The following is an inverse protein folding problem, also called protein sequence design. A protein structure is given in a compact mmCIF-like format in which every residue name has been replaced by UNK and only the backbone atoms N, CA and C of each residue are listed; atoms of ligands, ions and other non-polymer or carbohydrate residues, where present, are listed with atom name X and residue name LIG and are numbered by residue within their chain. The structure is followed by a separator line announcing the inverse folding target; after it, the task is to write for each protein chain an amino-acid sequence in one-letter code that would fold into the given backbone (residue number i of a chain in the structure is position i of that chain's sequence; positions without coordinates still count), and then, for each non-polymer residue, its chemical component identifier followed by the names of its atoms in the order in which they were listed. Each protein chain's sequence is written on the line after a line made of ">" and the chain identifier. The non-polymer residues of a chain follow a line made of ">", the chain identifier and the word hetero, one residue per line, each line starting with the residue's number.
data_IF_946368576719
#
_entry.id   IF_946368576719
#
_cell.length_a   1.000
_cell.length_b   1.000
_cell.length_c   1.000
_cell.angle_alpha   90.00
_cell.angle_beta   90.00
_cell.angle_gamma   90.00
#
_symmetry.space_group_name_H-M   'P 1'
#
loop_
_entity.id
_entity.type
_entity.pdbx_description
1 polymer ?
#
# COMPACT_ATOMS: atom_id res chain seq x y z
N UNK A 1 -16.87 -106.52 28.60
CA UNK A 1 -17.49 -105.24 27.51
C UNK A 1 -16.05 -104.14 27.47
N UNK A 2 -15.45 -103.82 26.47
CA UNK A 2 -14.35 -102.86 26.43
C UNK A 2 -14.80 -102.50 25.48
N UNK A 3 -15.19 -101.07 25.80
CA UNK A 3 -15.86 -99.55 24.53
C UNK A 3 -14.59 -98.68 24.47
N UNK A 4 -14.07 -99.14 23.16
CA UNK A 4 -13.08 -98.16 22.35
C UNK A 4 -13.78 -96.90 22.01
N UNK A 5 -13.23 -95.75 22.77
CA UNK A 5 -13.90 -94.90 22.73
C UNK A 5 -12.63 -94.53 21.28
N UNK A 6 -13.29 -93.65 19.72
CA UNK A 6 -12.73 -93.33 19.10
C UNK A 6 -12.52 -91.40 18.85
N UNK A 7 -11.05 -91.81 19.16
CA UNK A 7 -10.56 -89.94 19.24
C UNK A 7 -11.22 -89.29 18.46
N UNK A 8 -11.80 -88.57 18.09
CA UNK A 8 -12.50 -87.37 17.17
C UNK A 8 -10.95 -85.74 16.98
N UNK A 9 -9.85 -86.02 16.52
CA UNK A 9 -8.76 -85.58 16.64
C UNK A 9 -8.69 -84.18 15.60
N UNK A 10 -9.25 -84.57 14.55
CA UNK A 10 -9.34 -84.03 13.81
C UNK A 10 -9.92 -82.91 13.11
N UNK A 11 -10.79 -82.15 14.22
CA UNK A 11 -12.05 -81.38 13.77
C UNK A 11 -11.12 -80.08 14.57
N UNK A 12 -10.61 -80.35 15.44
CA UNK A 12 -9.48 -79.60 16.43
C UNK A 12 -8.61 -78.40 15.21
N UNK A 13 -7.95 -79.56 14.75
CA UNK A 13 -6.87 -79.23 13.89
C UNK A 13 -7.70 -78.20 13.01
N UNK A 14 -8.16 -78.07 12.46
CA UNK A 14 -9.31 -77.18 11.24
C UNK A 14 -9.60 -76.02 11.85
N UNK A 15 -10.26 -76.30 13.23
CA UNK A 15 -10.57 -74.68 13.45
C UNK A 15 -8.50 -74.29 13.86
N UNK A 16 -8.06 -74.19 14.78
CA UNK A 16 -6.62 -73.80 14.54
C UNK A 16 -6.29 -73.50 13.45
N UNK A 17 -5.92 -74.86 12.20
CA UNK A 17 -5.80 -73.61 10.96
C UNK A 17 -6.77 -72.63 10.53
N UNK A 18 -7.75 -72.39 11.42
CA UNK A 18 -8.51 -71.56 10.13
C UNK A 18 -8.42 -70.04 11.48
N UNK A 19 -8.16 -70.43 12.59
CA UNK A 19 -7.59 -69.40 13.67
C UNK A 19 -6.27 -68.55 13.25
N UNK A 20 -5.22 -69.30 13.07
CA UNK A 20 -4.07 -68.98 12.33
C UNK A 20 -3.91 -68.19 10.99
N UNK A 21 -4.85 -68.55 9.87
CA UNK A 21 -4.94 -67.83 8.86
C UNK A 21 -5.87 -66.84 9.30
N UNK A 22 -6.56 -66.86 9.54
CA UNK A 22 -7.56 -65.02 10.44
C UNK A 22 -6.16 -64.65 11.15
N UNK A 23 -5.39 -64.89 12.26
CA UNK A 23 -4.22 -64.59 12.48
C UNK A 23 -3.32 -63.74 11.86
N UNK A 24 -2.79 -64.25 10.77
CA UNK A 24 -2.30 -64.33 9.65
C UNK A 24 -2.45 -63.05 8.59
N UNK A 25 -3.88 -62.94 8.70
CA UNK A 25 -4.65 -61.86 7.60
C UNK A 25 -4.50 -61.00 8.14
N UNK A 26 -4.43 -60.38 9.25
CA UNK A 26 -4.74 -59.36 10.30
C UNK A 26 -2.88 -58.91 10.97
N UNK A 27 -2.46 -60.07 11.18
CA UNK A 27 -1.13 -59.42 10.85
C UNK A 27 -0.40 -58.86 9.81
N UNK A 28 -0.62 -59.17 8.58
CA UNK A 28 -0.67 -58.87 7.26
C UNK A 28 -1.22 -57.42 7.19
N UNK A 29 -2.54 -57.57 7.40
CA UNK A 29 -3.12 -56.24 7.47
C UNK A 29 -2.84 -54.89 8.39
N UNK A 30 -2.35 -55.52 9.69
CA UNK A 30 -1.16 -54.05 10.02
C UNK A 30 -0.47 -53.98 9.79
N UNK A 31 0.72 -54.84 9.41
CA UNK A 31 1.77 -54.47 8.59
C UNK A 31 2.08 -53.86 7.22
N UNK A 32 0.62 -54.06 6.41
CA UNK A 32 0.08 -53.10 5.11
C UNK A 32 -0.04 -51.75 5.78
N UNK A 33 -0.96 -51.88 7.27
CA UNK A 33 -1.35 -50.36 7.58
C UNK A 33 -0.18 -49.41 7.84
N UNK A 34 0.75 -49.99 8.84
CA UNK A 34 1.92 -49.54 9.33
C UNK A 34 3.09 -48.89 8.40
N UNK A 35 3.09 -49.66 7.65
CA UNK A 35 4.17 -49.25 6.02
C UNK A 35 3.73 -48.02 5.20
N UNK A 36 2.03 -47.74 5.01
CA UNK A 36 1.59 -46.49 4.83
C UNK A 36 1.52 -45.82 5.43
N UNK A 37 1.31 -45.91 6.94
CA UNK A 37 1.22 -44.88 7.45
C UNK A 37 2.67 -44.36 7.79
N UNK A 38 3.57 -45.56 7.94
CA UNK A 38 5.17 -44.19 8.00
C UNK A 38 5.49 -43.22 6.76
N UNK A 39 4.76 -44.09 5.71
CA UNK A 39 5.08 -43.07 4.40
C UNK A 39 4.46 -41.92 4.39
N UNK A 40 2.78 -41.99 4.68
CA UNK A 40 2.61 -40.55 4.98
C UNK A 40 2.78 -39.84 5.87
N UNK A 41 3.29 -40.30 7.00
CA UNK A 41 4.09 -39.41 8.11
C UNK A 41 5.23 -38.49 7.12
N UNK A 42 6.43 -39.61 6.73
CA UNK A 42 7.35 -39.21 6.18
C UNK A 42 6.81 -37.99 4.86
N UNK A 43 6.00 -38.25 4.28
CA UNK A 43 5.42 -37.42 3.12
C UNK A 43 4.82 -35.58 3.55
N UNK A 44 4.29 -35.85 4.83
CA UNK A 44 3.70 -34.59 5.83
C UNK A 44 5.18 -33.77 6.27
N UNK A 45 5.96 -34.74 7.15
CA UNK A 45 6.94 -34.07 7.38
C UNK A 45 7.68 -33.18 6.38
N UNK A 46 8.12 -34.29 5.09
CA UNK A 46 8.72 -32.86 3.91
C UNK A 46 7.72 -31.96 3.36
N UNK A 47 6.48 -32.42 3.17
CA UNK A 47 5.53 -30.96 3.45
C UNK A 47 6.07 -30.07 4.23
N UNK A 48 5.60 -30.47 5.32
CA UNK A 48 6.07 -29.00 6.12
C UNK A 48 7.53 -28.50 6.27
N UNK A 49 8.68 -28.99 6.03
CA UNK A 49 10.15 -29.00 5.37
C UNK A 49 9.95 -28.18 4.16
N UNK A 50 8.99 -28.72 3.26
CA UNK A 50 9.32 -27.68 2.15
C UNK A 50 8.65 -26.48 1.97
N UNK A 51 7.83 -26.11 3.07
CA UNK A 51 6.97 -24.84 3.19
C UNK A 51 7.99 -23.66 4.00
N UNK A 52 9.11 -24.79 5.17
CA UNK A 52 9.51 -23.93 6.01
C UNK A 52 10.66 -23.60 5.18
N UNK A 53 11.46 -24.43 3.92
CA UNK A 53 12.48 -24.19 3.04
C UNK A 53 11.69 -22.56 1.58
N UNK A 54 10.61 -22.87 1.77
CA UNK A 54 10.03 -21.47 0.66
C UNK A 54 9.62 -20.49 1.72
N UNK A 55 9.42 -20.35 2.50
CA UNK A 55 9.09 -19.16 3.53
C UNK A 55 10.88 -18.61 3.51
N UNK A 56 11.89 -19.74 3.95
CA UNK A 56 13.21 -18.83 4.16
C UNK A 56 13.48 -18.34 2.81
N UNK A 57 12.80 -18.76 1.83
CA UNK A 57 13.16 -18.09 -0.02
C UNK A 57 12.78 -16.63 0.63
N UNK A 58 11.55 -16.58 1.09
CA UNK A 58 10.78 -15.21 0.64
C UNK A 58 11.41 -14.34 2.02
N UNK A 59 11.87 -14.82 3.28
CA UNK A 59 12.49 -14.17 4.30
C UNK A 59 13.97 -13.68 3.62
N UNK A 60 14.92 -14.01 2.75
CA UNK A 60 16.12 -14.05 2.15
C UNK A 60 15.83 -12.83 0.85
N UNK A 61 14.59 -12.94 -0.05
CA UNK A 61 14.38 -12.06 -0.55
C UNK A 61 14.22 -10.55 -0.36
N UNK A 62 13.40 -10.48 0.73
CA UNK A 62 12.97 -9.35 1.45
C UNK A 62 13.66 -8.99 2.19
N UNK A 63 14.62 -9.48 2.95
CA UNK A 63 16.19 -8.92 3.78
C UNK A 63 17.07 -8.09 2.01
N UNK A 64 16.60 -8.96 1.03
CA UNK A 64 17.49 -7.92 -0.14
C UNK A 64 16.80 -6.94 -0.20
N UNK A 65 15.69 -7.50 -0.69
CA UNK A 65 14.46 -5.71 -1.10
C UNK A 65 15.03 -4.68 -0.18
N UNK A 66 15.08 -4.69 0.54
CA UNK A 66 15.17 -3.68 1.60
C UNK A 66 16.84 -3.10 1.15
N UNK A 67 17.74 -3.73 1.49
CA UNK A 67 18.80 -3.30 0.96
C UNK A 67 19.38 -2.71 -0.07
N UNK A 68 18.63 -3.33 -1.22
CA UNK A 68 18.39 -3.05 -2.72
C UNK A 68 17.11 -3.18 -3.63
N UNK A 69 16.56 -1.73 -3.33
CA UNK A 69 15.14 -2.07 -3.79
C UNK A 69 14.82 -2.11 -5.45
N UNK A 70 15.88 -1.79 -6.24
CA UNK A 70 16.02 -1.88 -7.63
C UNK A 70 16.32 -3.31 -8.09
N UNK A 71 17.01 -3.96 -7.74
CA UNK A 71 17.38 -4.86 -8.06
C UNK A 71 16.61 -6.49 -7.72
N UNK A 72 15.52 -6.42 -8.80
CA UNK A 72 14.65 -7.43 -9.11
C UNK A 72 15.73 -8.17 -9.75
N UNK A 73 16.37 -9.12 -9.29
CA UNK A 73 17.17 -10.59 -9.92
C UNK A 73 16.03 -11.53 -9.91
N UNK A 74 15.98 -11.65 -11.29
CA UNK A 74 14.95 -12.70 -12.16
C UNK A 74 15.58 -13.96 -11.94
N UNK A 75 15.72 -14.56 -11.23
CA UNK A 75 15.93 -15.73 -10.56
C UNK A 75 17.26 -16.17 -9.69
N UNK A 76 17.17 -16.32 -8.88
CA UNK A 76 18.47 -16.23 -7.73
C UNK A 76 19.43 -17.71 -7.87
N UNK A 77 18.51 -18.67 -8.76
CA UNK A 77 19.03 -20.19 -8.92
C UNK A 77 18.64 -20.92 -7.97
N UNK A 78 18.40 -21.66 -7.85
CA UNK A 78 18.70 -23.06 -7.02
C UNK A 78 19.41 -22.80 -5.45
N UNK A 79 18.90 -22.52 -4.45
CA UNK A 79 19.93 -22.07 -3.36
C UNK A 79 19.35 -23.13 -2.41
N UNK A 80 20.52 -23.32 -1.85
CA UNK A 80 20.74 -24.47 -0.79
C UNK A 80 20.01 -24.17 0.31
N UNK A 81 18.77 -24.58 1.40
CA UNK A 81 18.60 -24.62 2.82
C UNK A 81 19.27 -25.59 3.59
N UNK A 82 19.67 -25.56 4.55
CA UNK A 82 20.48 -26.18 5.55
C UNK A 82 20.88 -25.65 6.96
N UNK A 83 20.83 -26.43 8.05
CA UNK A 83 20.97 -26.27 8.95
C UNK A 83 23.21 -26.68 9.50
N UNK A 84 23.38 -25.48 10.38
CA UNK A 84 24.50 -25.64 10.62
C UNK A 84 25.43 -26.83 10.88
N UNK A 85 24.43 -28.09 12.07
CA UNK A 85 24.14 -29.03 12.55
C UNK A 85 24.42 -30.23 11.65
N UNK A 86 23.70 -30.21 10.76
CA UNK A 86 22.63 -31.56 10.07
C UNK A 86 22.62 -31.40 8.90
N UNK A 87 23.86 -30.02 7.87
CA UNK A 87 24.24 -30.21 6.55
C UNK A 87 22.66 -29.88 5.61
N UNK A 88 22.89 -30.00 4.37
CA UNK A 88 21.95 -29.37 3.36
C UNK A 88 20.42 -30.08 3.83
N UNK A 89 19.39 -29.65 3.91
CA UNK A 89 18.05 -30.23 4.29
C UNK A 89 17.24 -30.05 3.06
N UNK A 90 17.51 -29.13 2.36
CA UNK A 90 16.81 -29.14 0.75
C UNK A 90 16.57 -27.61 -0.02
N UNK A 91 16.35 -27.34 -0.73
CA UNK A 91 16.47 -26.12 -1.99
C UNK A 91 15.30 -25.25 -2.02
N UNK A 92 15.36 -24.39 -2.27
CA UNK A 92 14.69 -23.32 -3.04
C UNK A 92 14.75 -22.65 -4.32
N UNK A 93 13.96 -22.10 -4.35
CA UNK A 93 13.51 -21.34 -5.71
C UNK A 93 12.98 -19.82 -5.89
N UNK A 94 13.29 -18.99 -6.07
CA UNK A 94 12.80 -18.00 -6.57
C UNK A 94 12.24 -17.59 -7.68
N UNK A 95 10.63 -17.05 -7.78
CA UNK A 95 10.53 -16.63 -9.27
C UNK A 95 10.09 -15.16 -8.50
N UNK A 96 10.32 -13.80 -9.17
CA UNK A 96 10.11 -12.64 -8.76
C UNK A 96 9.32 -11.61 -10.22
N UNK A 97 8.18 -11.50 -10.18
CA UNK A 97 7.44 -10.78 -10.83
C UNK A 97 7.66 -9.17 -10.88
N UNK A 98 8.04 -8.33 -11.83
CA UNK A 98 8.53 -7.29 -11.43
C UNK A 98 6.96 -6.55 -11.73
N UNK A 99 7.24 -4.78 -11.11
CA UNK A 99 5.83 -4.29 -10.68
C UNK A 99 5.67 -3.90 -12.14
N UNK A 100 4.05 -3.52 -12.21
CA UNK A 100 3.53 -2.80 -13.53
C UNK A 100 3.76 -1.36 -13.69
N UNK A 101 4.15 -0.51 -14.91
CA UNK A 101 4.55 0.82 -14.72
C UNK A 101 3.12 1.32 -14.03
N UNK A 102 3.55 2.50 -13.13
CA UNK A 102 3.39 2.80 -12.08
C UNK A 102 2.66 2.21 -10.60
N UNK A 103 2.81 1.34 -10.38
CA UNK A 103 3.29 -0.15 -9.16
C UNK A 103 4.19 -0.17 -8.66
N UNK A 104 4.34 0.15 -6.95
CA UNK A 104 5.36 -0.68 -6.27
C UNK A 104 4.89 -2.28 -5.69
N UNK A 105 3.69 -2.79 -6.51
CA UNK A 105 3.72 -3.95 -6.30
C UNK A 105 4.16 -4.91 -7.15
N UNK A 106 5.78 -5.90 -6.08
CA UNK A 106 6.11 -7.18 -6.77
C UNK A 106 5.55 -8.19 -6.32
N UNK A 107 5.38 -9.42 -6.57
CA UNK A 107 4.82 -10.75 -6.78
C UNK A 107 6.06 -11.07 -6.28
N UNK A 108 6.45 -12.14 -5.32
CA UNK A 108 7.52 -13.03 -5.11
C UNK A 108 6.81 -14.67 -4.65
N UNK A 109 7.23 -15.62 -5.75
CA UNK A 109 7.13 -16.93 -5.90
C UNK A 109 7.94 -17.65 -5.07
N UNK A 110 8.37 -17.91 -3.62
CA UNK A 110 9.41 -18.86 -3.41
C UNK A 110 9.06 -20.34 -3.46
N UNK A 111 9.57 -21.19 -4.27
CA UNK A 111 9.21 -23.14 -4.24
C UNK A 111 10.13 -23.88 -3.44
N UNK A 112 9.44 -24.18 -2.54
CA UNK A 112 11.15 -25.04 -1.29
C UNK A 112 10.63 -26.49 -2.01
N UNK A 113 11.84 -27.22 -1.50
CA UNK A 113 11.75 -28.77 -1.31
C UNK A 113 12.53 -29.58 -0.57
N UNK A 114 12.53 -30.43 -0.12
CA UNK A 114 12.88 -30.98 0.80
C UNK A 114 14.31 -31.95 -0.26
N UNK A 115 15.50 -32.45 0.40
CA UNK A 115 16.33 -33.14 -0.25
C UNK A 115 16.27 -34.95 -0.06
N UNK A 116 15.36 -35.43 0.87
CA UNK A 116 14.67 -36.44 0.68
C UNK A 116 13.50 -36.47 -0.16
N UNK A 117 12.74 -35.85 -0.49
CA UNK A 117 11.90 -35.73 -1.11
C UNK A 117 11.38 -34.77 -2.09
N UNK A 118 12.81 -34.31 -3.33
CA UNK A 118 12.35 -33.30 -4.70
C UNK A 118 10.89 -33.27 -5.21
N UNK A 119 9.89 -33.98 -5.22
CA UNK A 119 9.00 -34.11 -5.39
C UNK A 119 8.00 -33.44 -4.89
N UNK A 120 8.08 -33.07 -3.64
CA UNK A 120 7.29 -32.92 -2.93
C UNK A 120 7.61 -31.33 -2.71
N UNK A 121 6.80 -30.43 -3.29
CA UNK A 121 7.11 -29.45 -3.55
C UNK A 121 6.08 -28.21 -2.75
N UNK A 122 6.61 -27.29 -2.43
CA UNK A 122 5.53 -26.25 -1.71
C UNK A 122 5.92 -24.81 -2.55
N UNK A 123 5.31 -24.06 -2.64
CA UNK A 123 5.26 -22.55 -3.09
C UNK A 123 3.92 -21.72 -2.34
N UNK A 124 5.32 -20.70 -1.99
CA UNK A 124 4.67 -19.64 -1.37
C UNK A 124 4.29 -18.28 -2.15
N UNK A 125 3.52 -17.66 -2.11
CA UNK A 125 3.42 -16.36 -3.49
C UNK A 125 3.27 -15.10 -2.40
N UNK A 126 3.65 -14.40 -2.23
CA UNK A 126 3.76 -12.78 -1.34
C UNK A 126 3.55 -12.07 -2.36
N UNK A 127 2.98 -11.22 -1.71
CA UNK A 127 2.71 -9.58 -2.77
C UNK A 127 3.93 -8.18 -1.48
N UNK A 128 4.88 -7.56 -1.88
CA UNK A 128 5.16 -6.67 -1.41
C UNK A 128 5.18 -5.68 -2.53
N UNK A 129 5.25 -4.60 -1.57
CA UNK A 129 5.37 -3.06 -2.15
C UNK A 129 5.56 -1.58 -1.02
N UNK A 130 6.56 -0.82 -1.73
CA UNK A 130 6.25 0.44 -0.97
C UNK A 130 5.41 1.37 -0.41
N UNK A 131 4.64 1.11 0.26
CA UNK A 131 3.46 1.91 0.52
C UNK A 131 3.40 3.33 0.17
N UNK A 132 2.41 3.46 -0.74
CA UNK A 132 2.40 4.80 -1.40
C UNK A 132 2.06 5.97 -0.61
N UNK A 133 2.53 7.05 -0.73
CA UNK A 133 1.79 8.60 0.46
C UNK A 133 0.40 8.56 -0.09
N UNK A 134 -0.03 7.93 -1.47
CA UNK A 134 -1.74 8.81 -1.80
C UNK A 134 -2.11 7.13 -1.02
N UNK A 135 -2.04 6.81 -0.13
CA UNK A 135 -3.07 5.82 0.53
C UNK A 135 -3.85 6.93 1.57
N UNK A 136 -2.62 8.29 2.12
CA UNK A 136 -3.10 9.14 2.67
C UNK A 136 -4.26 9.93 2.72
N UNK A 137 -5.48 9.79 3.12
CA UNK A 137 -6.47 11.09 2.55
C UNK A 137 -5.72 12.65 2.80
N UNK A 138 -5.43 12.03 4.05
CA UNK A 138 -4.23 13.98 4.30
C UNK A 138 -3.11 12.97 5.16
N UNK A 139 -1.77 13.93 4.46
CA UNK A 139 -0.70 13.62 5.16
C UNK A 139 0.05 15.34 5.38
N UNK A 140 0.40 15.60 6.49
CA UNK A 140 1.09 16.56 6.39
C UNK A 140 2.06 17.17 7.77
N UNK A 141 2.81 17.78 7.47
CA UNK A 141 3.90 18.14 8.47
C UNK A 141 3.49 19.65 9.62
N UNK A 142 1.85 19.72 9.58
CA UNK A 142 1.57 20.84 10.31
C UNK A 142 0.22 19.99 11.73
N UNK A 143 0.06 20.78 12.33
CA UNK A 143 -0.72 20.72 13.31
C UNK A 143 -2.52 20.59 12.44
N UNK A 144 -3.35 20.33 12.91
CA UNK A 144 -4.77 20.03 12.22
C UNK A 144 -5.64 20.39 13.33
N UNK A 145 -6.78 20.76 12.71
CA UNK A 145 -7.91 20.37 13.75
C UNK A 145 -9.75 20.09 12.63
N UNK A 146 -10.02 18.53 13.13
CA UNK A 146 -11.32 18.28 12.75
C UNK A 146 -12.49 18.59 13.34
N UNK A 147 -13.70 19.58 12.38
CA UNK A 147 -14.95 19.74 13.75
C UNK A 147 -15.55 18.52 13.53
N UNK A 148 -16.55 19.21 14.56
CA UNK A 148 -17.72 18.07 14.53
C UNK A 148 -18.99 17.59 13.36
N UNK A 149 -18.87 18.81 12.82
CA UNK A 149 -19.86 18.30 11.71
C UNK A 149 -18.94 17.55 10.25
N UNK A 150 -17.36 17.45 10.64
CA UNK A 150 -16.73 16.73 9.41
C UNK A 150 -16.80 15.18 9.55
N UNK A 151 -16.37 14.85 8.10
CA UNK A 151 -16.44 13.28 8.36
C UNK A 151 -15.33 13.06 7.29
N UNK A 152 -14.22 12.22 8.00
CA UNK A 152 -13.14 11.92 7.79
C UNK A 152 -12.61 10.66 7.07
N UNK A 153 -12.36 10.26 5.53
CA UNK A 153 -12.90 9.14 5.22
C UNK A 153 -10.97 8.67 4.72
N UNK A 154 -10.66 7.86 5.09
CA UNK A 154 -9.47 7.08 5.03
C UNK A 154 -8.08 7.22 5.67
N UNK A 155 -6.86 6.96 5.62
CA UNK A 155 -5.82 6.92 6.67
C UNK A 155 -5.20 8.92 6.67
N UNK A 156 -4.88 8.91 7.89
CA UNK A 156 -4.51 10.09 8.30
C UNK A 156 -3.49 10.15 8.70
N UNK A 157 -2.29 11.22 8.41
CA UNK A 157 -1.09 11.22 9.27
C UNK A 157 -0.97 13.16 9.27
N UNK A 158 -0.52 13.06 10.71
CA UNK A 158 0.39 14.69 10.87
C UNK A 158 1.49 14.58 11.82
N UNK A 159 2.66 15.18 11.09
CA UNK A 159 3.86 15.29 11.95
C UNK A 159 3.27 16.52 13.41
N UNK A 160 2.60 17.06 13.35
CA UNK A 160 2.17 18.00 14.37
C UNK A 160 0.84 17.24 15.30
N UNK A 161 0.13 18.47 15.76
CA UNK A 161 -0.98 17.82 16.64
C UNK A 161 -2.51 17.47 16.24
N UNK A 162 -3.06 16.79 16.30
CA UNK A 162 -4.45 16.49 15.64
C UNK A 162 -5.49 16.86 16.63
N UNK A 163 -6.40 17.87 16.32
CA UNK A 163 -7.97 18.08 17.22
C UNK A 163 -8.78 17.14 16.16
N UNK A 164 -9.34 16.21 16.66
CA UNK A 164 -10.16 15.45 16.24
C UNK A 164 -11.80 15.51 16.26
N UNK A 165 -12.74 16.03 16.60
CA UNK A 165 -13.89 16.57 17.46
C UNK A 165 -15.54 15.53 16.20
N UNK A 166 -15.32 15.06 15.01
CA UNK A 166 -16.14 14.86 13.61
C UNK A 166 -15.59 13.01 14.13
N UNK A 167 -15.68 12.93 12.70
CA UNK A 167 -16.35 11.48 12.97
C UNK A 167 -14.75 10.58 11.81
N UNK A 168 -14.77 9.92 11.78
CA UNK A 168 -13.47 8.86 10.73
C UNK A 168 -13.87 6.95 11.06
N UNK A 169 -12.91 7.09 9.82
CA UNK A 169 -13.25 5.43 9.59
C UNK A 169 -12.14 4.57 9.44
N UNK A 170 -10.87 5.25 9.39
CA UNK A 170 -9.82 4.67 9.38
C UNK A 170 -8.51 4.81 10.78
N UNK A 171 -7.69 4.67 10.72
CA UNK A 171 -6.15 5.64 11.00
C UNK A 171 -6.16 6.81 11.01
N UNK A 172 -6.13 7.13 12.51
CA UNK A 172 -5.59 8.55 12.57
C UNK A 172 -4.20 8.50 13.07
N UNK A 173 -2.67 8.85 12.72
CA UNK A 173 -1.31 9.16 13.36
C UNK A 173 -1.10 10.22 13.47
N UNK A 174 -0.20 10.17 14.58
CA UNK A 174 1.05 11.37 15.06
C UNK A 174 2.06 11.57 15.33
N UNK A 175 3.36 11.95 15.06
CA UNK A 175 4.45 12.19 15.24
C UNK A 175 4.63 12.65 16.61
N UNK A 176 3.62 13.22 17.21
CA UNK A 176 3.67 14.20 18.49
C UNK A 176 3.11 13.04 19.98
N UNK A 177 3.84 12.63 20.68
CA UNK A 177 3.40 12.48 22.01
C UNK A 177 2.89 12.89 22.95
N UNK A 178 2.98 14.28 22.95
CA UNK A 178 2.23 15.37 23.49
C UNK A 178 2.37 16.62 22.64
N UNK A 179 1.08 17.02 22.77
CA UNK A 179 1.41 18.34 21.36
C UNK A 179 0.63 19.90 22.80
N UNK A 180 1.59 20.77 22.60
CA UNK A 180 0.94 22.21 23.28
C UNK A 180 0.04 22.83 22.55
N UNK A 181 -1.51 22.71 23.14
CA UNK A 181 -2.38 23.45 22.34
C UNK A 181 -2.60 24.78 21.98
N UNK A 182 -2.51 24.91 20.79
CA UNK A 182 -2.60 26.65 20.78
C UNK A 182 -4.24 27.23 20.34
N UNK A 183 -4.69 28.33 20.65
CA UNK A 183 -5.89 29.71 20.76
C UNK A 183 -6.60 28.68 19.59
N UNK A 184 -5.83 29.10 18.58
CA UNK A 184 -6.56 28.46 17.21
C UNK A 184 -7.37 27.00 17.28
N UNK A 185 -6.72 25.69 18.00
CA UNK A 185 -7.63 24.97 18.13
C UNK A 185 -8.24 24.99 19.60
N UNK A 186 -9.05 25.50 20.02
CA UNK A 186 -10.05 26.59 21.10
C UNK A 186 -9.32 25.69 22.31
N UNK A 187 -8.26 25.67 22.65
CA UNK A 187 -7.40 25.73 23.87
C UNK A 187 -7.29 27.04 24.08
N UNK A 188 -7.16 27.46 25.68
CA UNK A 188 -6.60 28.25 26.04
C UNK A 188 -5.11 28.60 25.89
N UNK A 189 -4.67 28.41 25.32
CA UNK A 189 -2.96 28.63 25.34
C UNK A 189 -2.18 28.11 26.11
N UNK A 190 -1.41 26.86 25.75
CA UNK A 190 -0.36 26.30 26.71
C UNK A 190 -0.92 25.11 27.38
N UNK A 191 -1.97 24.55 27.10
CA UNK A 191 -2.73 23.41 27.47
C UNK A 191 -1.77 22.00 26.71
N UNK A 192 -1.55 21.55 27.51
CA UNK A 192 -0.70 20.40 27.38
C UNK A 192 -1.97 19.02 26.48
N UNK A 193 -1.56 18.46 25.46
CA UNK A 193 -2.58 17.35 24.77
C UNK A 193 -1.98 16.18 24.77
N UNK A 194 -2.14 15.14 24.21
CA UNK A 194 -1.86 13.91 23.30
C UNK A 194 -1.82 14.42 22.32
N UNK A 195 -0.85 13.60 21.28
CA UNK A 195 -0.47 13.70 20.02
C UNK A 195 -1.91 14.20 19.36
N UNK A 196 -3.12 13.13 19.55
CA UNK A 196 -4.21 13.16 18.84
C UNK A 196 -5.52 13.49 20.26
N UNK A 197 -6.11 14.56 20.07
CA UNK A 197 -7.96 14.84 21.03
C UNK A 197 -8.38 15.08 20.39
N UNK A 198 -9.78 15.48 21.34
CA UNK A 198 -10.86 16.08 20.62
C UNK A 198 -12.15 15.07 21.30
N UNK A 199 -12.79 15.58 20.68
CA UNK A 199 -14.41 14.97 21.33
C UNK A 199 -15.16 13.90 20.16
N UNK A 200 -14.10 13.13 19.14
CA UNK A 200 -14.56 12.09 18.40
C UNK A 200 -15.59 10.86 19.50
N UNK A 201 -16.26 10.25 18.35
CA UNK A 201 -16.89 9.11 18.97
C UNK A 201 -15.88 8.26 19.35
N UNK A 202 -16.55 6.91 19.87
CA UNK A 202 -15.20 5.78 20.19
C UNK A 202 -14.70 4.96 18.93
N UNK A 203 -16.08 4.61 18.27
CA UNK A 203 -15.06 3.98 16.73
C UNK A 203 -14.20 5.09 16.39
N UNK A 204 -13.62 6.34 16.08
CA UNK A 204 -12.86 7.14 15.54
C UNK A 204 -11.80 7.45 16.46
N UNK A 205 -11.98 7.25 18.11
CA UNK A 205 -10.92 7.36 19.33
C UNK A 205 -9.88 6.30 19.09
N UNK A 206 -10.51 5.07 18.71
CA UNK A 206 -10.32 3.39 19.10
C UNK A 206 -8.78 3.66 17.90
N UNK A 207 -8.97 4.05 16.54
CA UNK A 207 -7.85 4.36 15.55
C UNK A 207 -7.39 4.75 16.09
N UNK A 208 -6.96 5.72 16.69
CA UNK A 208 -5.93 7.11 16.93
C UNK A 208 -4.40 6.38 17.53
N UNK A 209 -3.95 6.54 16.71
CA UNK A 209 -1.90 5.94 17.16
C UNK A 209 -1.31 7.31 17.00
N UNK A 210 -0.65 7.39 18.10
CA UNK A 210 0.62 8.16 18.55
C UNK A 210 1.31 7.89 20.31
N UNK A 211 2.36 7.92 19.83
CA UNK A 211 3.02 8.60 18.40
C UNK A 211 3.70 7.31 17.87
N UNK A 212 3.98 7.97 16.96
CA UNK A 212 4.12 6.99 15.81
C UNK A 212 5.20 7.84 15.18
N UNK A 213 6.29 7.39 13.98
CA UNK A 213 7.41 7.96 13.47
C UNK A 213 7.32 9.06 12.54
N UNK A 214 7.87 10.37 12.38
CA UNK A 214 7.38 11.41 11.72
C UNK A 214 7.91 10.89 10.29
N UNK A 215 7.18 11.26 9.37
CA UNK A 215 7.68 11.30 7.77
C UNK A 215 8.22 12.32 7.60
N UNK A 216 9.44 12.43 6.66
CA UNK A 216 10.72 13.64 6.53
C UNK A 216 9.95 14.10 5.18
N UNK A 217 9.34 15.66 4.88
CA UNK A 217 8.42 15.86 3.77
C UNK A 217 10.05 16.38 3.45
N UNK A 218 11.35 16.56 4.08
CA UNK A 218 12.38 17.52 3.16
C UNK A 218 13.26 16.72 1.86
N UNK A 219 12.44 15.62 2.49
CA UNK A 219 13.29 14.54 1.37
C UNK A 219 11.94 14.48 -0.45
N UNK A 220 10.53 15.16 0.25
CA UNK A 220 9.90 15.22 -0.37
C UNK A 220 10.28 16.43 -1.55
N UNK A 221 11.24 17.48 -1.01
CA UNK A 221 11.36 18.19 -2.19
C UNK A 221 12.79 17.93 -2.86
N UNK A 222 13.24 16.97 -2.55
CA UNK A 222 14.02 16.33 -3.60
C UNK A 222 13.38 15.61 -4.50
N UNK A 223 12.34 14.88 -4.32
CA UNK A 223 11.74 14.12 -4.74
C UNK A 223 11.11 15.08 -6.12
N UNK A 224 11.06 16.33 -5.96
CA UNK A 224 10.39 17.15 -7.33
C UNK A 224 11.70 17.08 -8.18
N UNK A 225 12.89 17.32 -8.03
CA UNK A 225 14.03 17.25 -9.19
C UNK A 225 13.24 15.95 -9.74
N UNK A 226 14.16 14.87 -9.19
CA UNK A 226 13.79 13.47 -9.27
C UNK A 226 12.74 13.45 -10.55
N UNK A 227 11.23 13.87 -10.38
CA UNK A 227 9.86 13.57 -10.66
C UNK A 227 10.12 14.72 -11.92
N UNK A 228 11.03 15.65 -12.26
CA UNK A 228 11.26 16.69 -13.36
C UNK A 228 11.76 15.75 -14.56
N UNK A 229 13.11 15.24 -14.26
CA UNK A 229 13.92 14.55 -14.57
C UNK A 229 13.35 13.38 -15.42
N UNK A 230 12.72 12.57 -14.89
CA UNK A 230 11.84 11.22 -15.67
C UNK A 230 10.06 11.83 -15.71
N UNK A 231 10.10 13.06 -15.76
CA UNK A 231 8.43 13.30 -16.30
C UNK A 231 8.22 13.07 -18.02
N UNK A 232 6.73 12.00 -17.94
CA UNK A 232 6.80 11.99 -19.54
C UNK A 232 6.20 12.84 -20.21
N UNK A 233 5.74 14.26 -19.75
CA UNK A 233 5.66 15.38 -19.90
C UNK A 233 6.22 16.36 -19.11
N UNK A 234 6.19 17.90 -19.64
CA UNK A 234 6.54 18.76 -18.77
C UNK A 234 6.23 19.72 -19.66
N UNK A 235 5.15 20.30 -18.47
CA UNK A 235 4.57 21.99 -19.39
C UNK A 235 5.65 23.13 -18.37
N UNK A 236 6.43 23.82 -19.74
CA UNK A 236 7.19 25.14 -19.02
C UNK A 236 5.80 26.08 -18.42
N UNK A 237 7.03 27.30 -17.64
CA UNK A 237 6.32 28.31 -17.66
C UNK A 237 4.64 28.80 -18.98
N UNK A 238 3.98 29.16 -18.21
CA UNK A 238 2.98 29.22 -19.80
C UNK A 238 3.42 30.92 -20.22
N UNK A 239 3.88 31.67 -19.57
CA UNK A 239 4.01 33.23 -19.71
C UNK A 239 2.70 33.53 -19.16
N UNK A 240 1.60 33.09 -18.35
CA UNK A 240 0.46 34.03 -18.32
C UNK A 240 0.68 33.63 -16.34
N UNK A 241 -1.13 33.19 -16.10
CA UNK A 241 -1.27 32.98 -15.01
C UNK A 241 -1.13 31.53 -14.43
N UNK A 242 -0.54 30.29 -15.32
CA UNK A 242 -0.57 29.02 -15.53
C UNK A 242 -1.48 28.11 -16.55
N UNK A 243 -1.53 26.97 -16.09
CA UNK A 243 -2.63 25.89 -16.92
C UNK A 243 -3.66 25.49 -16.12
N UNK A 244 -4.62 25.25 -16.76
CA UNK A 244 -5.78 23.96 -16.22
C UNK A 244 -6.23 22.84 -16.81
N UNK A 245 -6.16 21.99 -16.51
CA UNK A 245 -6.19 20.40 -17.09
C UNK A 245 -7.36 20.54 -16.39
N UNK A 246 -8.66 19.86 -17.58
CA UNK A 246 -9.76 19.37 -16.72
C UNK A 246 -9.56 17.97 -17.57
N UNK A 247 -9.44 16.92 -16.95
CA UNK A 247 -9.83 15.37 -16.93
C UNK A 247 -11.22 14.92 -18.00
N UNK A 248 -11.01 14.08 -18.55
CA UNK A 248 -11.88 13.11 -19.02
C UNK A 248 -11.85 11.66 -19.22
N UNK A 249 -13.50 10.88 -18.82
CA UNK A 249 -13.72 9.72 -18.61
C UNK A 249 -13.08 8.84 -19.66
N UNK A 250 -12.58 9.29 -20.80
CA UNK A 250 -11.70 8.34 -21.72
C UNK A 250 -10.01 8.45 -21.37
N UNK A 251 -9.70 8.88 -20.77
CA UNK A 251 -8.35 8.69 -20.27
C UNK A 251 -8.00 10.13 -20.96
N UNK A 252 -8.05 10.91 -21.39
CA UNK A 252 -7.49 11.96 -21.99
C UNK A 252 -7.95 13.72 -20.93
N UNK A 253 -6.86 14.29 -21.50
CA UNK A 253 -7.16 15.47 -20.70
C UNK A 253 -7.51 16.56 -21.89
N UNK A 254 -8.11 18.07 -21.06
CA UNK A 254 -8.14 19.27 -22.10
C UNK A 254 -7.21 20.13 -21.31
N UNK A 255 -6.34 20.85 -22.01
CA UNK A 255 -5.10 21.53 -21.46
C UNK A 255 -5.52 23.10 -21.69
N UNK A 256 -5.57 23.76 -20.60
CA UNK A 256 -5.90 25.08 -21.24
C UNK A 256 -4.69 26.16 -20.50
N UNK A 257 -4.89 27.62 -21.23
CA UNK A 257 -3.83 28.04 -20.73
C UNK A 257 -4.93 29.64 -19.66
N UNK A 258 -4.52 29.59 -18.76
CA UNK A 258 -5.37 30.43 -18.17
C UNK A 258 -4.98 31.86 -17.90
N UNK A 259 -5.41 32.58 -19.01
CA UNK A 259 -5.15 34.05 -19.21
C UNK A 259 -5.65 35.34 -18.16
N UNK A 260 -6.72 34.95 -17.49
CA UNK A 260 -6.83 36.01 -16.78
C UNK A 260 -7.90 35.29 -14.72
N UNK A 261 -7.49 36.00 -14.44
CA UNK A 261 -8.21 35.57 -12.95
C UNK A 261 -9.01 36.89 -12.38
N UNK A 262 -10.05 36.61 -11.58
CA UNK A 262 -11.39 37.10 -11.23
C UNK A 262 -10.60 38.00 -10.55
N UNK A 263 -11.57 39.59 -10.27
CA UNK A 263 -11.06 40.25 -9.03
C UNK A 263 -10.91 39.87 -7.66
N UNK A 264 -9.62 40.43 -7.48
CA UNK A 264 -9.39 39.74 -5.75
C UNK A 264 -10.26 40.48 -4.98
N UNK A 265 -10.45 39.41 -4.24
CA UNK A 265 -11.33 39.76 -2.81
C UNK A 265 -10.51 39.32 -1.74
N UNK A 266 -11.15 40.24 -0.90
CA UNK A 266 -10.72 40.69 0.18
C UNK A 266 -11.01 39.12 1.34
N UNK A 267 -10.18 38.36 2.00
CA UNK A 267 -9.95 37.70 2.99
C UNK A 267 -9.09 37.65 4.15
N UNK A 268 -9.42 36.95 5.41
CA UNK A 268 -8.94 36.80 6.42
C UNK A 268 -8.23 35.52 6.98
N UNK A 269 -6.66 35.18 6.72
CA UNK A 269 -6.29 33.85 7.14
C UNK A 269 -6.46 33.82 8.84
N UNK A 270 -6.09 32.43 9.04
CA UNK A 270 -6.52 31.58 10.71
C UNK A 270 -5.41 32.89 11.80
N UNK A 271 -4.82 33.42 11.25
CA UNK A 271 -4.16 34.34 12.30
C UNK A 271 -4.78 35.96 12.00
N UNK A 272 -5.85 35.86 11.33
CA UNK A 272 -6.42 37.57 11.18
C UNK A 272 -6.05 38.25 10.32
N UNK A 273 -4.97 37.91 9.29
CA UNK A 273 -4.39 38.87 8.74
C UNK A 273 -4.68 38.64 7.13
N UNK A 274 -5.13 40.25 6.74
CA UNK A 274 -5.91 40.94 5.76
C UNK A 274 -5.47 40.11 4.46
N UNK A 275 -5.82 39.01 3.87
CA UNK A 275 -5.33 38.55 2.14
C UNK A 275 -5.96 39.51 1.59
N UNK A 276 -5.02 39.82 -0.08
CA UNK A 276 -6.27 40.70 -0.92
C UNK A 276 -5.33 39.07 -2.29
N UNK A 277 -6.13 38.83 -2.82
CA UNK A 277 -5.99 37.48 -4.17
C UNK A 277 -7.19 37.48 -4.57
N UNK A 278 -7.33 36.85 -5.69
CA UNK A 278 -8.04 35.75 -6.39
C UNK A 278 -7.05 34.46 -7.12
N UNK A 279 -7.54 33.18 -6.87
CA UNK A 279 -7.05 32.09 -7.52
C UNK A 279 -8.21 31.66 -8.68
N UNK A 280 -9.81 32.31 -8.68
CA UNK A 280 -10.30 31.58 -9.40
C UNK A 280 -10.41 32.32 -11.31
N UNK A 281 -10.65 31.57 -12.13
CA UNK A 281 -10.01 31.44 -13.38
C UNK A 281 -11.59 32.51 -14.04
N UNK A 282 -10.85 33.20 -14.75
CA UNK A 282 -11.86 34.05 -15.14
C UNK A 282 -12.03 33.57 -16.94
N UNK A 283 -10.89 34.00 -17.09
CA UNK A 283 -11.11 33.51 -18.74
C UNK A 283 -9.41 32.96 -19.12
N UNK A 284 -9.74 31.60 -19.66
CA UNK A 284 -8.65 30.92 -20.47
C UNK A 284 -9.15 30.72 -21.83
N UNK A 285 -8.11 30.12 -22.40
CA UNK A 285 -7.38 29.75 -23.65
C UNK A 285 -7.41 28.07 -23.94
N UNK A 286 -8.13 27.51 -24.42
CA UNK A 286 -8.25 26.28 -25.20
C UNK A 286 -6.66 25.92 -25.87
N UNK A 287 -5.84 25.14 -26.02
CA UNK A 287 -4.35 24.54 -26.27
C UNK A 287 -4.82 23.25 -27.39
N UNK A 288 -4.90 22.43 -26.29
CA UNK A 288 -5.29 20.99 -27.25
C UNK A 288 -5.83 19.80 -26.13
N UNK A 289 -6.05 18.99 -26.58
CA UNK A 289 -6.62 17.75 -25.82
C UNK A 289 -4.85 16.70 -25.98
N UNK A 290 -4.85 15.88 -24.86
CA UNK A 290 -3.86 15.13 -24.85
C UNK A 290 -3.80 13.99 -23.88
N UNK A 291 -3.44 12.90 -24.07
CA UNK A 291 -3.45 11.61 -23.44
C UNK A 291 -2.10 11.81 -22.52
N UNK A 292 -2.64 11.32 -20.93
CA UNK A 292 -1.84 10.68 -20.03
C UNK A 292 -0.47 10.16 -21.14
N UNK A 293 0.85 10.45 -20.33
CA UNK A 293 2.05 9.89 -20.69
C UNK A 293 1.85 8.72 -20.44
N UNK A 294 2.47 7.57 -20.98
CA UNK A 294 3.02 6.25 -20.31
C UNK A 294 3.25 6.02 -19.28
N UNK A 295 4.28 6.67 -18.58
CA UNK A 295 4.84 6.24 -17.01
C UNK A 295 3.89 7.13 -16.43
N UNK A 296 2.89 7.76 -16.69
CA UNK A 296 2.02 8.99 -15.61
C UNK A 296 2.19 9.77 -15.10
N UNK A 297 3.94 10.68 -15.12
CA UNK A 297 4.36 11.54 -14.62
C UNK A 297 4.09 13.00 -14.83
N UNK A 298 3.87 13.81 -14.93
CA UNK A 298 3.64 15.12 -15.45
C UNK A 298 3.62 16.31 -14.46
N UNK A 299 4.79 16.46 -14.98
CA UNK A 299 5.36 18.36 -14.01
C UNK A 299 5.07 19.55 -14.72
N UNK A 300 4.55 20.84 -14.28
CA UNK A 300 4.21 21.62 -14.44
C UNK A 300 4.81 22.72 -13.97
N UNK A 301 5.44 23.66 -14.25
CA UNK A 301 6.71 24.71 -14.26
C UNK A 301 5.98 25.94 -13.68
N UNK A 302 4.38 26.19 -13.55
CA UNK A 302 3.56 27.29 -13.03
C UNK A 302 2.25 26.61 -12.71
N UNK A 303 1.71 27.67 -12.10
CA UNK A 303 -0.12 27.59 -11.38
C UNK A 303 -0.65 26.04 -12.07
N UNK A 304 -1.36 25.33 -11.23
CA UNK A 304 -2.04 24.28 -11.83
C UNK A 304 -3.31 24.58 -11.47
N UNK A 305 -4.25 24.41 -12.11
CA UNK A 305 -5.75 23.97 -11.80
C UNK A 305 -6.12 22.62 -12.31
N UNK A 306 -6.64 21.95 -11.59
CA UNK A 306 -7.56 20.33 -12.14
C UNK A 306 -8.72 20.30 -12.07
N UNK A 307 -9.41 19.52 -12.49
CA UNK A 307 -10.86 18.93 -12.18
C UNK A 307 -11.12 17.82 -13.25
N UNK A 308 -12.79 17.31 -13.08
CA UNK A 308 -12.94 16.33 -13.78
C UNK A 308 -12.85 15.14 -13.34
N UNK A 309 -13.20 14.45 -14.49
CA UNK A 309 -13.28 12.56 -14.25
C UNK A 309 -11.82 12.43 -14.86
N UNK A 310 -11.03 11.31 -13.90
CA UNK A 310 -9.80 10.87 -13.73
C UNK A 310 -9.80 9.55 -14.12
N UNK A 311 -9.10 9.08 -15.30
CA UNK A 311 -9.14 7.78 -15.40
C UNK A 311 -7.42 7.45 -16.09
N UNK A 312 -7.24 6.12 -15.13
CA UNK A 312 -6.05 5.86 -15.47
C UNK A 312 -5.02 6.21 -14.21
N UNK A 313 -3.41 6.29 -14.27
CA UNK A 313 -3.12 6.34 -13.56
C UNK A 313 -2.14 7.55 -13.40
N UNK A 314 -1.64 8.67 -12.61
CA UNK A 314 -1.05 9.43 -12.79
C UNK A 314 -0.18 10.69 -11.79
N UNK A 315 1.09 10.90 -11.58
CA UNK A 315 1.27 12.16 -10.43
C UNK A 315 1.78 13.03 -11.46
N UNK A 316 1.16 14.60 -10.83
CA UNK A 316 1.19 15.75 -11.47
C UNK A 316 1.52 16.33 -10.57
N UNK A 317 3.13 16.91 -10.87
CA UNK A 317 3.72 17.47 -9.87
C UNK A 317 3.71 18.86 -10.08
N UNK A 318 3.34 20.57 -9.77
CA UNK A 318 3.59 21.60 -9.62
C UNK A 318 4.88 22.09 -9.12
N UNK A 319 6.18 22.83 -10.35
CA UNK A 319 7.07 22.92 -9.10
C UNK A 319 8.24 23.42 -10.31
N UNK A 320 8.72 24.89 -9.55
CA UNK A 320 9.92 25.05 -10.46
C UNK A 320 11.37 24.96 -9.67
N UNK A 321 12.45 24.63 -10.58
CA UNK A 321 13.67 24.24 -9.96
C UNK A 321 14.67 25.45 -11.16
N UNK A 322 15.31 26.31 -10.44
CA UNK A 322 15.75 26.62 -9.04
C UNK A 322 14.31 26.89 -8.25
N UNK A 323 14.11 26.38 -6.86
CA UNK A 323 13.05 26.27 -5.72
C UNK A 323 13.11 28.24 -5.21
N UNK A 324 11.92 29.29 -5.77
CA UNK A 324 12.18 29.79 -5.61
C UNK A 324 10.51 30.44 -4.38
N UNK A 325 10.55 30.80 -3.39
CA UNK A 325 9.04 30.91 -2.55
C UNK A 325 8.21 31.62 -2.89
N UNK A 326 8.34 32.83 -3.61
CA UNK A 326 7.72 33.87 -4.00
C UNK A 326 6.74 33.68 -5.18
N UNK A 327 7.25 32.79 -6.05
CA UNK A 327 6.75 31.77 -7.41
C UNK A 327 7.23 30.64 -7.10
N UNK A 328 6.99 29.68 -6.17
CA UNK A 328 6.28 28.56 -6.19
C UNK A 328 5.05 28.15 -6.25
N UNK A 329 5.27 27.23 -7.88
CA UNK A 329 3.83 27.12 -8.05
C UNK A 329 2.64 26.28 -6.86
N UNK A 330 1.75 25.91 -6.89
CA UNK A 330 0.25 25.66 -6.58
C UNK A 330 -0.66 24.88 -7.28
N UNK A 331 -1.54 23.90 -6.95
CA UNK A 331 -2.54 23.56 -7.55
C UNK A 331 -3.49 23.88 -6.79
N UNK A 332 -4.68 24.15 -7.51
CA UNK A 332 -6.13 24.41 -7.34
C UNK A 332 -6.81 23.63 -8.22
N UNK A 333 -7.46 23.41 -7.14
CA UNK A 333 -9.00 21.97 -7.33
C UNK A 333 -10.49 23.18 -7.32
N UNK A 334 -10.47 23.09 -8.76
CA UNK A 334 -11.75 24.75 -9.27
C UNK A 334 -13.06 23.80 -9.16
N UNK A 335 -13.19 22.69 -8.94
CA UNK A 335 -14.36 22.13 -9.15
C UNK A 335 -14.39 20.29 -9.03
N UNK A 336 -15.11 19.65 -8.92
CA UNK A 336 -15.42 18.25 -8.89
C UNK A 336 -14.35 17.41 -9.44
N UNK A 337 -13.39 17.00 -8.41
CA UNK A 337 -12.04 16.20 -8.90
C UNK A 337 -12.76 14.76 -8.68
N UNK A 338 -12.45 13.87 -9.87
CA UNK A 338 -13.52 12.43 -9.67
C UNK A 338 -13.10 10.81 -10.25
N UNK A 339 -12.45 9.93 -9.35
CA UNK A 339 -12.56 8.96 -10.13
C UNK A 339 -13.64 8.22 -10.77
N UNK A 340 -13.05 7.86 -12.27
CA UNK A 340 -14.00 7.14 -13.10
C UNK A 340 -14.36 5.61 -12.88
N UNK A 341 -13.49 4.81 -11.71
CA UNK A 341 -13.90 3.74 -11.06
C UNK A 341 -13.07 3.70 -9.53
N UNK A 342 -13.43 2.94 -8.68
CA UNK A 342 -13.46 3.20 -7.10
C UNK A 342 -12.91 2.24 -6.98
N UNK A 343 -12.50 1.07 -8.15
CA UNK A 343 -11.87 -0.05 -7.64
C UNK A 343 -9.83 -0.16 -7.62
N UNK A 344 -10.11 0.93 -7.33
CA UNK A 344 -8.54 0.99 -7.37
C UNK A 344 -7.20 1.04 -8.90
N UNK A 345 -8.34 0.59 -9.82
CA UNK A 345 -7.87 1.07 -11.33
C UNK A 345 -6.96 2.36 -11.66
N UNK A 346 -8.19 3.05 -11.08
CA UNK A 346 -7.63 4.82 -11.36
C UNK A 346 -6.87 5.38 -9.88
N UNK A 347 -5.96 6.37 -10.17
CA UNK A 347 -5.22 7.05 -8.90
C UNK A 347 -4.58 7.88 -9.51
N UNK A 348 -4.68 9.26 -8.80
CA UNK A 348 -4.57 10.39 -9.30
C UNK A 348 -3.43 10.80 -7.80
N UNK A 349 -2.11 11.46 -8.09
CA UNK A 349 -1.45 12.01 -7.20
C UNK A 349 -1.44 12.96 -7.63
N UNK A 350 -1.26 14.26 -6.29
CA UNK A 350 -0.99 15.97 -6.59
C UNK A 350 -0.12 16.42 -6.11
N UNK A 351 1.11 16.96 -6.53
CA UNK A 351 1.97 17.49 -5.55
C UNK A 351 2.45 18.94 -6.01
N UNK A 352 2.03 19.89 -4.77
CA UNK A 352 2.08 21.42 -5.11
C UNK A 352 3.31 21.76 -4.08
N UNK A 353 4.64 22.78 -4.89
CA UNK A 353 5.67 22.89 -4.17
C UNK A 353 5.29 23.96 -3.12
N UNK A 354 4.64 24.60 -3.26
CA UNK A 354 3.83 25.24 -2.04
C UNK A 354 2.46 24.89 -1.47
N UNK A 355 1.33 24.55 -2.04
CA UNK A 355 0.14 24.81 -1.60
C UNK A 355 -0.43 23.93 -2.68
N UNK A 356 -1.49 22.79 -2.41
CA UNK A 356 -2.43 22.24 -2.68
C UNK A 356 -3.97 22.86 -2.16
N UNK A 357 -5.40 23.63 -2.52
CA UNK A 357 -5.81 24.00 -2.12
C UNK A 357 -7.10 24.61 -3.13
N UNK A 358 -8.07 24.67 -2.64
CA UNK A 358 -9.67 24.93 -3.20
C UNK A 358 -9.82 26.38 -3.21
N UNK A 359 -10.15 27.01 -4.38
CA UNK A 359 -10.48 28.35 -4.71
C UNK A 359 -11.78 28.78 -4.50
N UNK A 360 -11.73 30.08 -4.11
CA UNK A 360 -13.59 30.47 -3.36
C UNK A 360 -14.62 30.17 -4.52
N UNK A 361 -14.59 30.12 -5.67
CA UNK A 361 -15.60 30.11 -6.32
C UNK A 361 -15.86 28.54 -6.46
N UNK A 362 -15.89 27.35 -6.17
CA UNK A 362 -16.16 26.14 -6.18
C UNK A 362 -17.44 26.18 -5.91
N UNK A 363 -18.25 24.80 -6.05
CA UNK A 363 -19.48 24.35 -5.92
C UNK A 363 -19.73 23.67 -4.64
N UNK A 364 -20.87 23.89 -3.96
CA UNK A 364 -21.20 23.46 -2.94
C UNK A 364 -20.86 21.64 -2.01
N UNK A 365 -21.36 21.62 -3.32
CA UNK A 365 -20.37 19.96 -3.06
C UNK A 365 -19.85 19.53 -4.03
N UNK A 366 -18.33 19.33 -3.34
CA UNK A 366 -17.30 18.65 -4.55
C UNK A 366 -16.63 17.26 -4.39
#
# INVERSE_FOLDING_TARGET
>A
MKLYMKRAKGFVLLYGLFGMAICLLLLGGLFTYLNVQTKVLEYQVNQTLALTIAEAGIDRFEWQLAHDPDEFILGTGEQTYGDPLSGTLGAWDTEVIPPEEGSSLITIRATGWSEKNSDAKRTIEVQYGKPSLAEYSFLTNSDVWFGDDEHLIGKMHSNGGIRMDGTCNSVMSSAKETYNCQEHHGCGGGQEKPGIWGDADVSCSSLWEFPVPAYDFDALNELLSDLRDDAGMVLPDSGAFGYHIVFQADGTFDLYQVTRLRAPSVAFDTYGVRRNGSYDISSEQFIERRSLPANGLIVVEDWLWVEGTFRGRATIAAGIEPYQPDTAPLIMISNNLVYSTKDGSDSLALIGQRDVMIPRYVPDTM
#
